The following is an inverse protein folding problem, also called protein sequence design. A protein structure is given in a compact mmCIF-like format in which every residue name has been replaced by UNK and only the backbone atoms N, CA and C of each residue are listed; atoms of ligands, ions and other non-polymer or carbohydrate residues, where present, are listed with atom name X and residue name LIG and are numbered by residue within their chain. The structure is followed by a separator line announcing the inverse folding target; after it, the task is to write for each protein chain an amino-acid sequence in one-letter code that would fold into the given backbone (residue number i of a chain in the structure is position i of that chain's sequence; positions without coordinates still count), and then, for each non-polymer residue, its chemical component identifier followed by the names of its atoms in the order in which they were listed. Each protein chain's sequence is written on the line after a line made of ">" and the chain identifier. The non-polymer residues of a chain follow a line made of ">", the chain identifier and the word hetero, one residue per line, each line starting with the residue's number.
data_IF_179049583037
#
_entry.id   IF_179049583037
#
_cell.length_a   1.000
_cell.length_b   1.000
_cell.length_c   1.000
_cell.angle_alpha   90.00
_cell.angle_beta   90.00
_cell.angle_gamma   90.00
#
_symmetry.space_group_name_H-M   'P 1'
#
loop_
_entity.id
_entity.type
_entity.pdbx_description
1 polymer ?
#
# COMPACT_ATOMS: atom_id res chain seq x y z
N UNK A 1 0.20 26.49 -13.53
CA UNK A 1 0.69 25.23 -13.02
C UNK A 1 2.52 25.72 -12.93
N UNK A 2 3.20 26.06 -11.98
CA UNK A 2 3.81 27.20 -11.81
C UNK A 2 4.84 27.13 -10.64
N UNK A 3 5.88 27.71 -10.21
CA UNK A 3 6.48 27.83 -9.58
C UNK A 3 6.64 27.54 -8.34
N UNK A 4 6.87 26.80 -7.30
CA UNK A 4 6.32 27.11 -6.18
C UNK A 4 6.58 28.49 -5.22
N UNK A 5 6.04 29.37 -4.32
CA UNK A 5 5.99 30.52 -4.21
C UNK A 5 6.96 30.54 -3.30
N UNK A 6 8.12 31.50 -3.46
CA UNK A 6 9.34 31.88 -2.73
C UNK A 6 9.27 31.81 -1.08
N UNK A 7 8.08 32.10 -0.58
CA UNK A 7 7.91 32.10 1.07
C UNK A 7 6.51 31.21 0.77
N UNK A 8 6.60 29.87 1.47
CA UNK A 8 5.78 29.09 1.77
C UNK A 8 5.32 29.17 3.12
N UNK A 9 4.20 28.88 3.59
CA UNK A 9 4.63 28.90 5.66
C UNK A 9 4.70 27.71 6.33
N UNK A 10 5.35 27.66 7.20
CA UNK A 10 5.33 26.39 7.92
C UNK A 10 4.16 25.48 8.08
N UNK A 11 3.40 25.73 7.82
CA UNK A 11 2.05 24.95 8.33
C UNK A 11 1.62 24.23 6.49
N UNK A 12 1.82 25.24 5.44
CA UNK A 12 1.88 24.89 3.96
C UNK A 12 2.80 23.80 3.77
N UNK A 13 4.11 24.01 3.90
CA UNK A 13 5.08 22.96 4.48
C UNK A 13 4.74 21.40 4.60
N UNK A 14 3.94 21.40 5.86
CA UNK A 14 3.77 20.81 6.66
C UNK A 14 2.84 19.75 6.06
N UNK A 15 1.76 20.60 5.76
CA UNK A 15 0.54 19.89 4.62
C UNK A 15 1.13 19.37 3.32
N UNK A 16 2.04 19.23 2.82
CA UNK A 16 2.37 19.35 1.28
C UNK A 16 3.16 18.01 1.57
N UNK A 17 4.01 17.72 3.20
CA UNK A 17 4.82 16.45 3.53
C UNK A 17 3.84 15.40 3.81
N UNK A 18 2.81 16.00 4.90
CA UNK A 18 2.32 15.11 5.07
C UNK A 18 1.39 14.40 3.85
N UNK A 19 0.57 15.31 2.92
CA UNK A 19 0.50 14.81 1.90
C UNK A 19 0.79 13.99 1.11
N UNK A 20 2.18 14.19 0.83
CA UNK A 20 3.32 13.30 -0.18
C UNK A 20 2.95 11.78 0.79
N UNK A 21 3.49 11.83 2.11
CA UNK A 21 3.20 10.96 2.63
C UNK A 21 2.19 10.05 2.68
N UNK A 22 1.45 10.53 2.43
CA UNK A 22 0.17 9.34 2.33
C UNK A 22 -0.04 8.81 0.60
N UNK A 23 0.18 10.07 -0.39
CA UNK A 23 0.61 9.83 -1.64
C UNK A 23 1.39 8.51 -1.88
N UNK A 24 2.91 8.19 -1.44
CA UNK A 24 3.84 7.44 -1.28
C UNK A 24 3.26 6.30 -0.89
N UNK A 25 2.81 6.03 0.27
CA UNK A 25 2.27 5.08 0.97
C UNK A 25 1.16 4.52 -0.24
N UNK A 26 -0.01 5.16 -0.57
CA UNK A 26 -0.63 4.44 -1.26
C UNK A 26 0.08 4.24 -2.89
N UNK A 27 0.39 4.62 -3.30
CA UNK A 27 1.16 4.20 -4.51
C UNK A 27 2.23 3.09 -4.56
N UNK A 28 2.99 3.19 -3.39
CA UNK A 28 3.94 1.92 -3.00
C UNK A 28 2.76 0.63 -2.74
N UNK A 29 2.05 0.82 -2.24
CA UNK A 29 0.68 -0.51 -2.43
C UNK A 29 0.48 -0.75 -3.42
N UNK A 30 0.07 -0.24 -4.51
CA UNK A 30 -0.81 -0.22 -5.86
C UNK A 30 0.31 -0.56 -6.63
N UNK A 31 2.22 -0.35 -6.43
CA UNK A 31 2.84 -0.76 -7.02
C UNK A 31 3.24 -2.17 -6.44
N UNK A 32 3.12 -2.25 -5.33
CA UNK A 32 3.18 -3.75 -4.90
C UNK A 32 2.27 -5.25 -5.45
N UNK A 33 1.26 -4.41 -5.38
CA UNK A 33 -0.13 -5.32 -5.90
C UNK A 33 0.33 -5.25 -7.26
N UNK A 34 0.66 -4.50 -7.87
CA UNK A 34 1.07 -4.68 -9.41
C UNK A 34 1.84 -5.57 -10.06
N UNK A 35 3.22 -5.17 -9.16
CA UNK A 35 4.71 -5.90 -9.37
C UNK A 35 4.55 -7.45 -8.79
N UNK A 36 4.23 -7.30 -7.60
CA UNK A 36 3.89 -9.17 -6.36
C UNK A 36 2.98 -9.68 -6.70
N UNK A 37 1.60 -9.50 -6.65
CA UNK A 37 0.39 -9.77 -6.81
C UNK A 37 0.20 -9.95 -8.43
N UNK A 38 0.51 -9.65 -9.19
CA UNK A 38 0.38 -9.30 -10.51
C UNK A 38 -0.71 -8.69 -11.46
N UNK A 39 -1.33 -7.72 -10.69
CA UNK A 39 -2.69 -6.85 -10.96
C UNK A 39 -2.44 -5.97 -12.15
N UNK A 40 -1.07 -6.27 -12.84
CA UNK A 40 -0.66 -5.91 -14.47
C UNK A 40 -0.55 -7.19 -15.65
N UNK A 41 -1.15 -8.23 -14.98
CA UNK A 41 -0.56 -9.32 -15.74
C UNK A 41 -2.35 -10.12 -15.98
N UNK A 42 -3.48 -9.38 -15.68
CA UNK A 42 -5.03 -10.25 -15.34
C UNK A 42 -5.08 -10.50 -17.10
N UNK A 43 -5.23 -11.55 -17.13
CA UNK A 43 -5.36 -12.06 -18.71
C UNK A 43 -7.05 -12.66 -18.74
N UNK A 44 -7.52 -12.28 -17.78
CA UNK A 44 -8.93 -12.97 -18.15
C UNK A 44 -9.44 -12.73 -18.88
N UNK A 45 -10.31 -13.22 -19.65
CA UNK A 45 -11.24 -12.12 -21.05
C UNK A 45 -12.71 -12.05 -20.52
N UNK A 46 -13.21 -12.31 -20.10
CA UNK A 46 -14.38 -11.85 -19.03
C UNK A 46 -14.11 -10.74 -18.22
N UNK A 47 -15.40 -9.58 -18.28
CA UNK A 47 -14.79 -8.39 -17.21
C UNK A 47 -14.97 -9.21 -15.48
N UNK A 48 -16.62 -10.37 -15.60
CA UNK A 48 -16.83 -10.68 -13.94
C UNK A 48 -15.30 -11.69 -13.72
N UNK A 49 -14.95 -12.55 -14.39
CA UNK A 49 -13.51 -12.78 -14.00
C UNK A 49 -12.64 -12.27 -13.35
N UNK A 50 -12.18 -11.13 -14.49
CA UNK A 50 -11.42 -10.02 -14.42
C UNK A 50 -11.94 -9.53 -13.16
N UNK A 51 -12.74 -9.02 -12.70
CA UNK A 51 -13.23 -8.40 -11.42
C UNK A 51 -12.67 -9.16 -10.29
N UNK A 52 -13.16 -10.86 -10.44
CA UNK A 52 -13.08 -11.41 -9.07
C UNK A 52 -11.50 -11.64 -8.97
N UNK A 53 -11.26 -11.76 -10.29
CA UNK A 53 -9.19 -12.20 -9.75
C UNK A 53 -9.07 -11.06 -8.93
N UNK A 54 -8.90 -9.60 -9.37
CA UNK A 54 -8.70 -8.13 -8.52
C UNK A 54 -8.66 -8.13 -6.77
N UNK A 55 -10.77 -8.68 -6.64
CA UNK A 55 -11.20 -8.56 -5.66
C UNK A 55 -10.19 -9.86 -4.65
N UNK A 56 -9.81 -10.60 -5.13
CA UNK A 56 -8.73 -11.87 -4.36
C UNK A 56 -8.06 -11.44 -4.11
N UNK A 57 -7.04 -10.49 -5.42
CA UNK A 57 -5.84 -10.23 -5.12
C UNK A 57 -5.52 -9.22 -4.02
N UNK A 58 -6.62 -8.37 -3.95
CA UNK A 58 -7.27 -7.38 -2.69
C UNK A 58 -6.97 -8.14 -1.40
N UNK A 59 -7.65 -9.05 -1.70
CA UNK A 59 -7.77 -9.89 -0.16
C UNK A 59 -6.34 -10.12 0.12
N UNK A 60 -5.83 -11.30 -0.70
CA UNK A 60 -4.14 -12.04 -0.59
C UNK A 60 -3.48 -10.64 0.16
N UNK A 61 -3.52 -9.63 -0.53
CA UNK A 61 -2.65 -8.62 0.01
C UNK A 61 -3.20 -7.87 1.42
N UNK A 62 -4.26 -8.19 1.89
CA UNK A 62 -4.59 -7.62 3.31
C UNK A 62 -4.64 -8.84 4.20
N UNK A 63 -4.66 -10.24 3.93
CA UNK A 63 -4.61 -11.22 4.96
C UNK A 63 -2.88 -11.73 4.60
N UNK A 64 -1.87 -11.51 3.86
CA UNK A 64 -0.86 -10.94 3.92
C UNK A 64 -0.14 -10.14 4.41
N UNK A 65 -0.59 -8.76 5.19
CA UNK A 65 -0.44 -7.93 5.94
C UNK A 65 -0.86 -8.48 7.33
N UNK A 66 -1.86 -8.71 7.41
CA UNK A 66 -2.45 -9.11 8.83
C UNK A 66 -1.37 -10.52 9.22
N UNK A 67 -1.09 -11.24 8.12
CA UNK A 67 -0.38 -12.32 9.08
C UNK A 67 1.08 -12.17 9.23
N UNK A 68 1.69 -11.23 8.68
CA UNK A 68 3.04 -10.51 8.96
C UNK A 68 3.03 -9.44 10.55
N UNK A 69 1.57 -9.00 10.58
CA UNK A 69 1.32 -8.40 12.00
C UNK A 69 1.52 -9.39 12.95
N UNK A 70 0.91 -10.48 13.15
CA UNK A 70 0.68 -11.84 13.74
C UNK A 70 2.03 -12.46 13.81
N UNK A 71 2.64 -12.49 13.20
CA UNK A 71 3.77 -12.97 13.07
C UNK A 71 4.94 -12.82 13.52
N UNK A 72 4.80 -10.73 13.48
CA UNK A 72 5.66 -10.09 14.18
C UNK A 72 5.34 -10.04 15.73
N UNK A 73 4.05 -10.26 16.25
CA UNK A 73 3.69 -10.03 17.57
C UNK A 73 3.78 -11.20 18.38
N UNK A 74 4.04 -12.40 17.53
CA UNK A 74 4.42 -13.63 17.89
C UNK A 74 6.03 -14.28 18.17
N UNK A 75 6.93 -13.53 17.30
CA UNK A 75 8.30 -13.70 17.38
C UNK A 75 8.75 -12.54 18.81
N UNK A 76 8.11 -11.26 19.11
CA UNK A 76 8.42 -10.70 20.06
C UNK A 76 7.91 -10.91 20.98
N UNK A 77 6.60 -11.69 21.43
CA UNK A 77 5.86 -12.80 22.25
C UNK A 77 7.45 -13.86 22.56
N UNK A 78 7.86 -14.81 21.77
CA UNK A 78 8.81 -15.33 21.95
C UNK A 78 9.86 -14.84 22.56
N UNK A 79 10.28 -13.77 21.52
CA UNK A 79 12.08 -13.21 22.45
C UNK A 79 11.52 -13.17 23.81
N UNK A 80 10.24 -12.17 24.37
CA UNK A 80 10.23 -11.53 25.19
C UNK A 80 9.92 -12.78 26.68
N UNK A 81 9.77 -13.99 26.41
CA UNK A 81 9.11 -14.80 27.26
C UNK A 81 9.89 -16.64 27.20
N UNK A 82 10.63 -16.45 26.21
CA UNK A 82 11.49 -18.09 25.57
C UNK A 82 12.90 -17.31 25.92
#
# INVERSE_FOLDING_TARGET
>A
MGRPPKNVSKSTKKQARDDERFRNAIEGKFGQAKRRYGLNCIMAKLSETAETSIGITFLVINLSTLLRQISCLFFVFISEYL
#
